data_IF_720094364378
#
_entry.id   IF_720094364378
#
_cell.length_a   1.000
_cell.length_b   1.000
_cell.length_c   1.000
_cell.angle_alpha   90.00
_cell.angle_beta   90.00
_cell.angle_gamma   90.00
#
_symmetry.space_group_name_H-M   'P 1'
#
loop_
_entity.id
_entity.type
_entity.pdbx_description
1 polymer ?
#
# COMPACT_ATOMS: atom_id res chain seq x y z
N UNK A 1 3.52 -21.13 -11.97
CA UNK A 1 2.68 -20.86 -12.71
C UNK A 1 1.37 -19.40 -12.95
N UNK A 2 1.16 -19.78 -11.69
CA UNK A 2 0.00 -18.68 -11.85
C UNK A 2 -0.12 -17.33 -10.90
N UNK A 3 1.34 -17.18 -10.34
CA UNK A 3 1.62 -15.76 -9.78
C UNK A 3 2.54 -15.17 -11.02
N UNK A 4 3.14 -15.98 -12.20
CA UNK A 4 3.75 -15.40 -13.22
C UNK A 4 2.66 -14.75 -14.02
N UNK A 5 1.25 -15.23 -14.25
CA UNK A 5 0.20 -15.09 -15.15
C UNK A 5 -0.22 -13.51 -14.36
N UNK A 6 -0.36 -13.80 -12.89
CA UNK A 6 -1.05 -12.66 -12.63
C UNK A 6 -0.10 -11.46 -12.67
N UNK A 7 1.62 -11.48 -12.80
CA UNK A 7 2.57 -10.24 -12.85
C UNK A 7 2.21 -9.62 -13.97
N UNK A 8 2.46 -11.09 -15.34
CA UNK A 8 1.89 -10.62 -16.41
C UNK A 8 0.67 -9.70 -17.11
N UNK A 9 -0.37 -10.04 -16.33
CA UNK A 9 -1.71 -9.00 -16.40
C UNK A 9 -1.67 -7.70 -15.91
N UNK A 10 -1.14 -7.45 -14.61
CA UNK A 10 -0.77 -6.63 -13.83
C UNK A 10 0.33 -5.43 -14.76
N UNK A 11 1.01 -6.33 -15.68
CA UNK A 11 1.81 -5.45 -16.42
C UNK A 11 1.15 -4.89 -17.84
N UNK A 12 0.37 -5.77 -18.13
CA UNK A 12 -0.47 -5.61 -19.28
C UNK A 12 -1.74 -4.32 -19.00
N UNK A 13 -2.23 -4.01 -17.51
CA UNK A 13 -3.02 -3.40 -17.12
C UNK A 13 -2.33 -2.06 -17.39
N UNK A 14 -0.94 -1.87 -17.01
CA UNK A 14 -0.14 -1.06 -16.86
C UNK A 14 -0.14 -0.18 -18.34
N UNK A 15 0.32 -1.06 -18.81
CA UNK A 15 0.70 -0.41 -20.20
C UNK A 15 -0.71 -0.01 -20.96
N UNK A 16 -1.65 -0.29 -20.54
CA UNK A 16 -3.30 0.09 -21.30
C UNK A 16 -2.93 1.28 -20.24
N UNK A 17 -3.35 1.63 -19.01
CA UNK A 17 -3.90 2.73 -18.38
C UNK A 17 -2.93 3.83 -19.09
N UNK A 18 -1.71 3.55 -19.23
CA UNK A 18 -0.83 4.79 -20.00
C UNK A 18 -1.31 5.06 -21.46
N UNK A 19 -1.54 4.38 -22.03
CA UNK A 19 -1.91 4.05 -23.29
C UNK A 19 -3.35 5.32 -23.41
N UNK A 20 -4.21 5.00 -22.39
CA UNK A 20 -5.22 6.01 -22.14
C UNK A 20 -5.17 7.20 -21.68
N UNK A 21 -4.45 7.08 -20.43
CA UNK A 21 -3.93 8.49 -19.62
C UNK A 21 -3.30 9.45 -20.87
N UNK A 22 -2.55 8.89 -21.48
CA UNK A 22 -1.70 9.67 -22.57
C UNK A 22 -2.57 9.88 -23.74
N UNK A 23 -4.03 9.71 -23.95
CA UNK A 23 -4.61 9.92 -24.98
C UNK A 23 -4.04 8.88 -26.19
N UNK A 24 -2.94 8.13 -26.48
CA UNK A 24 -2.81 7.41 -27.34
C UNK A 24 -4.02 6.74 -28.42
N UNK A 25 -4.83 5.98 -27.45
CA UNK A 25 -5.79 5.55 -27.90
C UNK A 25 -7.11 5.37 -26.95
N UNK A 26 -8.59 5.23 -26.80
CA UNK A 26 -9.15 5.42 -26.21
C UNK A 26 -10.56 4.18 -26.54
N UNK A 27 -11.04 3.64 -25.39
CA UNK A 27 -11.88 2.85 -25.64
C UNK A 27 -13.13 3.15 -24.86
N UNK A 28 -14.29 3.08 -26.02
CA UNK A 28 -15.53 3.70 -25.49
C UNK A 28 -16.28 2.65 -24.42
N UNK A 29 -16.07 3.73 -22.74
CA UNK A 29 -17.08 3.03 -22.15
C UNK A 29 -15.91 2.36 -20.62
N UNK A 30 -14.63 2.80 -21.19
CA UNK A 30 -13.47 2.31 -19.96
C UNK A 30 -12.79 3.21 -19.89
N UNK A 31 -12.51 3.42 -18.88
CA UNK A 31 -11.32 4.55 -18.19
C UNK A 31 -10.50 4.09 -17.67
N UNK A 32 -9.12 4.93 -17.65
CA UNK A 32 -8.09 4.64 -17.24
C UNK A 32 -8.18 4.24 -15.61
N UNK A 33 -9.10 4.70 -14.91
CA UNK A 33 -9.17 4.51 -13.68
C UNK A 33 -9.65 2.70 -14.01
N UNK A 34 -10.66 2.12 -14.36
CA UNK A 34 -10.46 1.02 -14.38
C UNK A 34 -9.64 -0.11 -14.57
N UNK A 35 -8.21 0.58 -15.48
CA UNK A 35 -7.36 -0.73 -15.59
C UNK A 35 -6.47 -0.43 -14.62
N UNK A 36 -6.32 0.46 -13.72
CA UNK A 36 -5.34 0.99 -12.30
C UNK A 36 -6.05 0.31 -11.10
N UNK A 37 -7.36 0.34 -11.42
CA UNK A 37 -8.24 -0.98 -9.90
C UNK A 37 -7.76 -1.75 -10.33
N UNK A 38 -8.22 -2.87 -11.64
CA UNK A 38 -8.08 -3.50 -11.77
C UNK A 38 -6.21 -4.14 -11.71
N UNK A 39 -5.15 -3.54 -11.73
CA UNK A 39 -4.01 -4.04 -11.33
C UNK A 39 -3.90 -4.27 -10.01
N UNK A 40 -4.47 -2.86 -9.32
CA UNK A 40 -4.68 -3.28 -7.75
C UNK A 40 -4.88 -4.74 -6.95
N UNK A 41 -6.33 -4.66 -7.60
CA UNK A 41 -7.11 -6.07 -7.54
C UNK A 41 -6.00 -7.54 -8.13
N UNK A 42 -5.13 -7.70 -8.90
CA UNK A 42 -4.93 -8.39 -9.59
C UNK A 42 -3.39 -8.64 -8.25
N UNK A 43 -2.66 -7.56 -8.23
CA UNK A 43 -1.83 -7.04 -6.84
C UNK A 43 -2.08 -7.86 -5.81
N UNK A 44 -3.39 -8.05 -5.30
CA UNK A 44 -3.38 -8.47 -4.00
C UNK A 44 -3.87 -9.59 -4.11
N UNK A 45 -4.14 -10.74 -5.21
CA UNK A 45 -4.19 -11.66 -4.98
C UNK A 45 -2.60 -12.56 -5.52
N UNK A 46 -1.91 -11.83 -6.07
CA UNK A 46 -0.85 -12.15 -5.73
C UNK A 46 0.54 -12.04 -3.93
N UNK A 47 -0.17 -10.89 -3.29
CA UNK A 47 0.42 -10.90 -1.98
C UNK A 47 0.45 -11.82 -0.82
N UNK A 48 1.14 -11.61 -0.07
CA UNK A 48 1.30 -12.89 0.79
C UNK A 48 -0.11 -12.63 2.09
N UNK A 49 -0.28 -13.24 2.72
CA UNK A 49 -0.95 -12.91 3.62
C UNK A 49 -1.16 -12.00 4.91
N UNK A 50 -0.24 -11.81 5.32
CA UNK A 50 0.10 -10.59 6.28
C UNK A 50 0.04 -9.19 4.94
N UNK A 51 0.32 -9.06 4.06
CA UNK A 51 0.51 -7.76 3.05
C UNK A 51 -0.93 -8.08 2.44
N UNK A 52 -1.66 -8.83 2.17
CA UNK A 52 -3.33 -8.68 1.84
C UNK A 52 -4.06 -8.06 2.79
N UNK A 53 -4.47 -7.77 4.12
CA UNK A 53 -4.77 -6.89 4.63
C UNK A 53 -4.23 -5.15 5.10
N UNK A 54 -2.96 -5.16 4.83
CA UNK A 54 -3.05 -3.63 4.41
C UNK A 54 -3.00 -3.30 2.61
N UNK A 55 -3.10 -4.37 2.04
CA UNK A 55 -3.61 -3.62 0.31
C UNK A 55 -5.22 -4.16 0.25
N UNK A 56 -5.72 -3.98 0.92
CA UNK A 56 -7.43 -4.47 1.37
C UNK A 56 -7.35 -3.35 1.56
N UNK A 57 -6.86 -2.80 2.41
CA UNK A 57 -6.89 -0.73 2.80
C UNK A 57 -6.66 0.15 1.55
N UNK A 58 -5.46 -0.11 0.95
CA UNK A 58 -5.45 0.18 0.22
C UNK A 58 -5.78 0.17 -1.04
N UNK A 59 -6.41 -0.80 -1.68
CA UNK A 59 -7.66 -1.11 -2.85
C UNK A 59 -8.85 -0.08 -2.27
N UNK A 60 -9.36 -0.03 -1.23
CA UNK A 60 -9.98 0.58 -0.41
C UNK A 60 -10.30 2.31 -0.85
N UNK A 61 -8.73 2.29 -0.45
CA UNK A 61 -8.25 4.31 -0.70
C UNK A 61 -8.34 4.39 -2.18
N UNK A 62 -7.92 3.68 -3.00
CA UNK A 62 -7.55 3.60 -4.71
C UNK A 62 -9.33 3.56 -5.17
N UNK A 63 -10.08 2.86 -4.42
CA UNK A 63 -11.74 2.76 -4.77
C UNK A 63 -12.23 4.33 -4.51
N UNK A 64 -11.81 4.69 -3.40
CA UNK A 64 -12.25 5.87 -3.15
C UNK A 64 -11.58 6.99 -3.89
N UNK A 65 -10.66 6.72 -4.34
CA UNK A 65 -9.74 8.41 -5.06
C UNK A 65 -9.78 7.82 -6.57
N UNK A 66 -10.26 7.26 -6.88
CA UNK A 66 -10.44 6.35 -8.40
C UNK A 66 -11.90 7.06 -8.87
N UNK A 67 -12.44 6.47 -8.08
CA UNK A 67 -14.20 6.29 -8.39
C UNK A 67 -15.52 7.49 -7.38
N UNK A 68 -14.65 8.52 -6.71
CA UNK A 68 -15.73 8.97 -5.81
C UNK A 68 -14.95 10.17 -5.54
N UNK A 69 -15.48 10.92 -4.45
CA UNK A 69 -15.59 12.59 -4.63
C UNK A 69 -14.86 12.61 -3.18
N UNK A 70 -14.74 11.12 -2.27
CA UNK A 70 -14.87 11.08 -0.67
C UNK A 70 -13.01 11.14 -0.91
N UNK A 71 -12.31 12.32 -1.67
CA UNK A 71 -10.68 12.65 -1.36
C UNK A 71 -10.45 11.96 0.40
N UNK A 72 -10.93 13.37 1.22
CA UNK A 72 -10.90 12.78 2.09
C UNK A 72 -10.46 11.62 3.06
N UNK A 73 -11.64 11.09 3.30
CA UNK A 73 -11.88 9.63 3.24
C UNK A 73 -10.50 8.75 2.85
N UNK A 74 -10.45 8.47 1.78
CA UNK A 74 -9.23 8.00 0.93
C UNK A 74 -8.10 8.20 1.76
N UNK A 75 -7.61 9.19 1.78
CA UNK A 75 -6.29 10.03 2.31
C UNK A 75 -6.11 9.78 3.84
N UNK A 76 -7.58 9.73 4.68
CA UNK A 76 -7.30 9.34 5.98
C UNK A 76 -7.14 8.08 6.20
N UNK A 77 -7.62 6.90 5.50
CA UNK A 77 -7.73 5.90 5.12
C UNK A 77 -6.19 5.13 4.81
N UNK A 78 -5.40 5.93 3.76
CA UNK A 78 -3.94 5.74 4.12
C UNK A 78 -2.94 6.39 5.20
N UNK A 79 -3.56 6.97 5.68
CA UNK A 79 -2.60 7.24 7.15
C UNK A 79 -3.07 5.49 7.93
N UNK A 80 -4.01 5.31 8.02
CA UNK A 80 -4.12 4.17 8.19
C UNK A 80 -3.07 2.93 7.83
N UNK A 81 -3.30 3.30 6.71
CA UNK A 81 -2.10 2.09 5.75
C UNK A 81 -0.67 2.30 6.07
N UNK A 82 -0.22 3.22 6.57
CA UNK A 82 1.25 3.47 6.99
C UNK A 82 0.93 3.08 8.08
N UNK A 83 0.08 3.46 9.16
CA UNK A 83 0.02 2.77 10.75
C UNK A 83 0.23 1.44 10.67
N UNK A 84 -0.66 0.87 10.01
CA UNK A 84 -0.25 -1.01 9.57
C UNK A 84 1.09 -1.22 9.19
N UNK A 85 1.77 -0.46 8.12
CA UNK A 85 2.74 -0.81 7.82
C UNK A 85 4.03 -0.85 8.96
N UNK A 86 3.66 0.21 9.83
CA UNK A 86 4.86 0.61 10.94
C UNK A 86 4.38 -0.53 12.18
N UNK A 87 2.57 -0.62 12.33
CA UNK A 87 2.67 -2.09 13.31
C UNK A 87 2.99 -3.43 12.93
N UNK A 88 3.33 -3.87 12.03
CA UNK A 88 3.98 -4.87 10.94
C UNK A 88 5.33 -5.07 11.12
N UNK A 89 6.29 -3.77 11.34
CA UNK A 89 7.51 -3.27 11.75
C UNK A 89 7.84 -4.01 13.42
N UNK A 90 6.81 -3.52 14.52
CA UNK A 90 6.68 -4.17 15.92
C UNK A 90 7.36 -5.45 16.10
N UNK A 91 8.12 -5.45 17.01
CA UNK A 91 8.40 -7.11 17.25
C UNK A 91 7.92 -8.09 18.13
N UNK A 92 6.54 -7.12 18.86
CA UNK A 92 5.69 -7.79 20.04
C UNK A 92 4.57 -7.88 19.63
N UNK A 93 4.08 -7.81 18.66
CA UNK A 93 2.45 -8.04 17.89
C UNK A 93 2.40 -9.72 17.65
N UNK A 94 2.08 -10.46 18.54
CA UNK A 94 1.89 -12.35 17.98
C UNK A 94 1.01 -12.29 16.76
N UNK A 95 1.02 -12.70 16.39
CA UNK A 95 1.71 -12.15 14.42
C UNK A 95 0.19 -12.17 13.66
N UNK A 96 -0.93 -12.80 14.09
CA UNK A 96 -1.91 -12.43 13.30
C UNK A 96 -3.35 -12.34 14.00
N UNK A 97 -3.71 -12.82 15.22
CA UNK A 97 -5.21 -11.90 15.84
C UNK A 97 -4.50 -10.86 16.39
N UNK A 98 -3.89 -10.68 16.80
CA UNK A 98 -3.65 -8.76 17.39
C UNK A 98 -3.84 -8.13 16.19
N UNK A 99 -2.89 -8.35 15.18
CA UNK A 99 -2.90 -7.62 13.85
C UNK A 99 -4.28 -7.34 13.13
N UNK A 100 -5.22 -8.30 13.60
CA UNK A 100 -6.23 -8.08 12.87
C UNK A 100 -7.63 -7.52 13.76
N UNK A 101 -7.42 -7.72 15.16
CA UNK A 101 -8.00 -6.40 15.97
C UNK A 101 -7.40 -5.26 16.18
N UNK A 102 -5.93 -4.59 15.61
CA UNK A 102 -5.42 -3.68 15.84
C UNK A 102 -5.81 -2.72 14.18
N UNK A 103 -6.83 -3.64 13.96
CA UNK A 103 -7.03 -2.58 12.20
C UNK A 103 -8.47 -2.85 12.04
N UNK A 104 -8.98 -3.93 12.76
CA UNK A 104 -10.96 -3.44 12.93
C UNK A 104 -10.68 -1.92 14.09
N UNK A 105 -9.85 -1.40 15.00
CA UNK A 105 -9.65 -0.97 16.08
C UNK A 105 -9.01 0.51 15.27
N UNK A 106 -8.93 0.48 14.30
CA UNK A 106 -8.16 2.00 13.20
C UNK A 106 -9.20 1.99 12.02
N UNK A 107 -10.05 1.12 11.78
CA UNK A 107 -11.20 1.69 10.91
C UNK A 107 -11.72 3.20 11.49
N UNK A 108 -12.38 3.14 12.55
CA UNK A 108 -13.43 4.25 13.04
C UNK A 108 -12.51 5.44 13.34
N UNK A 109 -11.15 5.49 13.49
CA UNK A 109 -9.80 6.20 13.56
C UNK A 109 -9.66 7.08 12.18
N UNK A 110 -9.81 5.91 11.24
CA UNK A 110 -10.04 6.61 9.45
C UNK A 110 -11.15 7.42 9.06
N UNK A 111 -12.41 6.70 9.85
CA UNK A 111 -13.31 7.33 10.15
C UNK A 111 -13.46 8.70 10.63
N UNK A 112 -13.30 9.43 11.29
CA UNK A 112 -13.32 9.97 12.48
C UNK A 112 -12.10 11.04 12.02
N UNK A 113 -10.88 10.62 11.60
CA UNK A 113 -9.48 11.60 10.41
C UNK A 113 -10.24 12.08 9.61
N UNK A 114 -11.12 11.46 8.49
CA UNK A 114 -12.20 11.95 7.39
C UNK A 114 -12.86 13.13 7.40
N UNK A 115 -13.10 13.31 9.35
CA UNK A 115 -13.78 14.63 9.25
C UNK A 115 -13.07 16.02 9.52
N UNK A 116 -11.90 15.94 9.48
CA UNK A 116 -10.80 17.02 9.58
C UNK A 116 -10.86 17.74 8.02
N UNK A 117 -10.63 19.02 8.02
CA UNK A 117 -9.77 19.15 6.56
C UNK A 117 -8.89 18.89 5.86
N UNK A 118 -9.29 18.76 4.53
CA UNK A 118 -7.80 18.33 3.68
C UNK A 118 -6.62 17.78 4.12
N UNK A 119 -6.26 19.46 4.23
CA UNK A 119 -4.48 20.00 4.66
C UNK A 119 -4.02 19.55 5.85
N UNK A 120 -5.09 18.99 6.91
CA UNK A 120 -5.01 18.66 8.16
C UNK A 120 -4.43 17.17 8.19
N UNK A 121 -5.79 16.23 7.16
CA UNK A 121 -5.45 14.96 6.93
C UNK A 121 -3.96 14.46 6.11
N UNK A 122 -3.54 15.43 5.25
CA UNK A 122 -2.13 15.24 4.36
C UNK A 122 -1.21 15.27 5.50
N UNK A 123 -1.66 16.60 6.55
CA UNK A 123 -0.30 16.59 7.15
C UNK A 123 -0.07 15.63 8.22
N UNK A 124 -1.32 14.79 8.74
CA UNK A 124 -1.14 13.62 9.60
C UNK A 124 -0.58 12.40 8.75
N UNK A 125 -1.24 12.19 7.54
CA UNK A 125 -0.62 11.63 6.77
C UNK A 125 0.99 11.63 6.56
N UNK A 126 1.45 12.42 6.13
CA UNK A 126 3.17 13.01 6.04
C UNK A 126 3.28 12.21 6.61
N UNK A 127 3.38 13.29 7.91
CA UNK A 127 3.69 12.68 9.20
C UNK A 127 4.38 10.72 9.52
N UNK A 128 2.93 10.40 9.51
CA UNK A 128 3.22 9.11 9.53
C UNK A 128 3.85 7.81 8.53
N UNK A 129 3.71 8.46 7.28
CA UNK A 129 4.50 8.80 6.60
C UNK A 129 6.33 8.32 6.21
N UNK A 130 6.25 9.58 6.87
CA UNK A 130 8.04 9.60 7.30
C UNK A 130 8.52 8.98 8.55
N UNK A 131 7.73 8.71 9.32
CA UNK A 131 7.70 7.68 10.07
C UNK A 131 8.07 6.81 9.62
N UNK A 132 7.02 5.84 8.85
CA UNK A 132 7.01 4.67 8.38
C UNK A 132 8.61 4.85 7.02
N UNK A 133 9.02 5.52 6.57
CA UNK A 133 10.24 6.17 5.85
C UNK A 133 11.28 5.70 6.93
N UNK A 134 11.20 6.61 8.12
CA UNK A 134 12.58 6.45 8.95
C UNK A 134 12.46 4.88 9.54
N UNK A 135 11.81 4.16 10.04
CA UNK A 135 11.53 3.54 10.54
C UNK A 135 12.30 2.04 9.70
N UNK A 136 11.84 2.20 8.49
CA UNK A 136 12.55 0.97 6.92
C UNK A 136 13.45 1.44 6.96
N UNK A 137 14.45 2.83 7.06
CA UNK A 137 15.69 2.54 7.22
C UNK A 137 16.56 2.01 8.27
N UNK A 138 15.89 2.31 9.65
CA UNK A 138 16.25 2.21 11.00
C UNK A 138 16.60 0.39 11.07
N UNK A 139 15.43 -0.18 10.77
CA UNK A 139 15.44 -1.51 10.72
C UNK A 139 16.15 -2.17 9.36
N UNK A 140 16.83 -1.63 8.62
CA UNK A 140 17.56 -2.07 7.56
C UNK A 140 17.02 -3.29 7.17
N UNK A 141 15.22 -2.86 6.16
CA UNK A 141 14.91 -3.50 5.45
C UNK A 141 15.91 -3.12 4.12
N UNK A 142 14.98 -4.20 2.96
CA UNK A 142 15.49 -4.32 1.74
C UNK A 142 15.64 -3.24 0.92
N UNK A 143 16.33 -3.05 0.38
CA UNK A 143 17.00 -1.66 -0.64
C UNK A 143 15.42 -1.93 -1.86
N UNK A 144 15.09 -3.26 -2.20
CA UNK A 144 13.49 -3.07 -2.97
C UNK A 144 12.34 -2.32 -1.98
N UNK A 145 12.05 -2.77 -0.99
CA UNK A 145 10.99 -2.06 0.19
C UNK A 145 11.97 -0.60 -0.15
N UNK A 146 12.74 0.17 -0.24
CA UNK A 146 13.10 1.30 0.00
C UNK A 146 12.78 1.53 -0.71
N UNK A 147 13.24 1.40 -2.21
CA UNK A 147 13.08 1.74 -3.54
C UNK A 147 11.70 2.10 -3.74
N UNK A 148 10.55 1.20 -3.18
CA UNK A 148 9.25 1.23 -3.62
C UNK A 148 8.69 2.39 -2.22
N UNK A 149 9.33 2.95 -1.40
CA UNK A 149 8.77 4.06 -0.52
C UNK A 149 9.09 5.20 -1.38
N UNK A 150 10.21 5.20 -1.79
CA UNK A 150 10.94 6.08 -2.92
C UNK A 150 10.11 6.84 -4.15
N UNK A 151 9.52 5.78 -4.40
CA UNK A 151 8.63 5.79 -5.79
C UNK A 151 7.34 6.44 -5.24
N UNK A 152 6.72 6.03 -4.00
CA UNK A 152 5.27 6.15 -3.55
C UNK A 152 5.90 7.72 -3.02
N UNK A 153 6.92 8.43 -2.39
CA UNK A 153 6.96 9.83 -1.66
C UNK A 153 6.74 10.46 -3.31
N UNK A 154 7.73 9.81 -4.43
CA UNK A 154 7.87 11.00 -5.74
C UNK A 154 6.25 10.83 -6.51
N UNK A 155 5.36 9.93 -5.96
CA UNK A 155 3.85 9.61 -6.45
C UNK A 155 3.33 10.97 -5.71
N UNK A 156 3.27 10.65 -4.52
CA UNK A 156 2.83 11.84 -3.38
C UNK A 156 3.30 13.09 -4.02
N UNK A 157 4.11 13.38 -4.28
CA UNK A 157 4.86 14.87 -4.47
C UNK A 157 4.35 15.44 -6.20
N UNK A 158 4.31 14.13 -6.94
CA UNK A 158 2.79 14.17 -8.36
C UNK A 158 1.76 14.70 -7.78
N UNK A 159 0.86 14.19 -7.00
CA UNK A 159 -0.09 14.13 -6.43
C UNK A 159 0.04 15.06 -5.72
N UNK A 160 0.39 16.01 -5.04
CA UNK A 160 0.77 17.74 -4.39
C UNK A 160 0.39 18.62 -5.84
N UNK A 161 1.96 18.36 -6.71
CA UNK A 161 1.97 19.34 -7.42
C UNK A 161 0.85 19.09 -8.66
N UNK A 162 0.31 18.23 -8.86
CA UNK A 162 -0.82 18.35 -9.70
C UNK A 162 -1.99 19.02 -9.25
N UNK A 163 -1.95 18.61 -7.81
CA UNK A 163 -3.35 19.24 -7.20
C UNK A 163 -3.34 20.73 -7.17
N UNK A 164 -2.08 21.29 -6.48
CA UNK A 164 -1.81 22.63 -6.45
C UNK A 164 -1.74 23.30 -7.82
N UNK A 165 -0.98 22.81 -8.92
CA UNK A 165 -0.63 23.71 -10.06
C UNK A 165 -1.36 23.35 -10.95
N UNK A 166 -2.71 22.09 -11.14
CA UNK A 166 -3.42 21.83 -11.49
C UNK A 166 -2.80 21.11 -12.93
N UNK A 167 -1.52 20.59 -13.28
CA UNK A 167 -0.83 20.03 -14.21
C UNK A 167 -1.60 18.41 -14.51
N UNK A 168 -2.06 18.79 -15.45
CA UNK A 168 -2.59 17.34 -16.15
C UNK A 168 -1.56 16.38 -16.30
N UNK A 169 -0.57 16.69 -17.00
CA UNK A 169 1.44 15.71 -17.30
C UNK A 169 1.55 15.09 -15.90
N UNK A 170 1.97 15.72 -14.88
CA UNK A 170 1.90 15.99 -13.65
C UNK A 170 1.50 14.87 -13.29
N UNK A 171 -0.08 14.91 -13.36
CA UNK A 171 -1.24 14.04 -12.79
C UNK A 171 -1.54 13.05 -13.43
N UNK A 172 -1.31 12.49 -14.50
CA UNK A 172 -0.77 11.27 -14.97
C UNK A 172 0.57 10.59 -14.81
N UNK A 173 1.19 10.93 -14.35
CA UNK A 173 2.38 10.31 -13.81
C UNK A 173 2.50 9.75 -12.61
N UNK A 174 1.11 10.53 -11.63
CA UNK A 174 1.14 9.77 -10.49
C UNK A 174 0.89 8.30 -10.13
N UNK A 175 0.46 7.63 -10.91
CA UNK A 175 -0.20 6.29 -11.33
C UNK A 175 1.41 5.54 -12.01
N UNK A 176 1.99 6.45 -12.58
CA UNK A 176 3.46 5.58 -13.31
C UNK A 176 4.57 5.16 -11.91
N UNK A 177 4.15 6.08 -11.29
CA UNK A 177 4.99 5.66 -9.86
C UNK A 177 4.48 5.10 -8.94
N UNK A 178 3.24 5.62 -8.90
CA UNK A 178 2.44 4.67 -7.70
C UNK A 178 2.25 2.93 -7.75
N UNK A 179 2.08 2.48 -9.00
CA UNK A 179 1.81 1.39 -9.21
C UNK A 179 3.04 0.49 -8.89
N UNK A 180 4.38 0.70 -9.36
CA UNK A 180 5.67 -0.07 -9.15
C UNK A 180 5.64 0.00 -7.81
N UNK A 181 5.36 1.39 -6.93
CA UNK A 181 5.93 1.70 -6.11
C UNK A 181 4.94 0.03 -4.77
N UNK A 182 3.61 -0.08 -5.30
CA UNK A 182 2.65 -1.23 -4.37
C UNK A 182 3.04 -2.58 -5.29
N UNK A 183 3.82 -2.83 -5.91
CA UNK A 183 4.54 -3.64 -6.52
C UNK A 183 5.37 -4.12 -5.47
N UNK A 184 6.59 -3.06 -5.62
CA UNK A 184 7.85 -3.61 -4.84
C UNK A 184 7.40 -3.75 -2.76
N UNK A 185 6.57 -2.88 -2.94
CA UNK A 185 5.94 -2.79 -1.36
C UNK A 185 5.03 -3.99 -0.23
N UNK A 186 4.40 -4.71 -1.66
CA UNK A 186 3.54 -5.83 -1.59
C UNK A 186 4.77 -6.80 -1.55
N UNK A 187 5.70 -7.33 -3.01
CA UNK A 187 6.28 -8.76 -2.81
C UNK A 187 7.82 -8.98 -2.26
N UNK A 188 8.32 -7.76 -1.33
CA UNK A 188 9.41 -7.78 -0.31
C UNK A 188 9.29 -7.97 0.51
N UNK A 189 9.93 -9.38 0.95
CA UNK A 189 9.90 -9.34 2.54
C UNK A 189 10.53 -8.13 3.28
N UNK A 190 9.48 -7.46 4.52
CA UNK A 190 10.37 -7.23 5.75
C UNK A 190 11.29 -7.58 6.12
N UNK A 191 12.60 -7.26 6.44
CA UNK A 191 13.53 -8.23 6.83
C UNK A 191 13.36 -8.94 8.36
N UNK A 192 12.72 -8.30 8.88
CA UNK A 192 11.54 -8.81 10.13
C UNK A 192 11.52 -10.59 10.51
N UNK A 193 11.04 -10.56 9.38
CA UNK A 193 10.42 -12.09 9.18
C UNK A 193 11.70 -13.03 8.47
N UNK A 194 12.55 -12.37 8.24
CA UNK A 194 14.28 -13.29 7.82
C UNK A 194 15.11 -13.76 9.15
N UNK A 195 15.11 -12.76 10.48
CA UNK A 195 15.82 -12.34 11.59
C UNK A 195 15.45 -12.56 12.52
N UNK A 196 13.95 -12.95 13.14
CA UNK A 196 13.50 -12.74 14.36
C UNK A 196 13.11 -13.94 14.25
N UNK A 197 12.19 -14.86 13.42
CA UNK A 197 11.59 -16.08 13.03
C UNK A 197 12.38 -16.98 14.18
N UNK A 198 14.01 -17.53 13.43
CA UNK A 198 14.88 -17.87 13.92
C UNK A 198 15.29 -17.89 15.40
N UNK A 199 15.25 -16.57 15.73
CA UNK A 199 15.74 -16.55 17.23
C UNK A 199 14.19 -16.74 18.22
N UNK A 200 13.31 -16.25 17.59
CA UNK A 200 11.59 -17.10 19.04
C UNK A 200 11.76 -18.31 18.32
N UNK A 201 11.99 -19.18 17.76
CA UNK A 201 11.97 -20.91 17.56
C UNK A 201 13.16 -21.03 18.66
N UNK A 202 14.35 -20.07 18.77
CA UNK A 202 15.49 -20.72 19.43
C UNK A 202 14.67 -19.98 21.14
N UNK A 203 13.81 -19.08 21.25
CA UNK A 203 13.42 -18.42 22.67
C UNK A 203 12.22 -19.07 23.63
N UNK A 204 11.82 -19.66 22.41
CA UNK A 204 10.22 -20.56 22.82
C UNK A 204 9.73 -21.46 22.09
N UNK A 205 10.73 -22.49 21.92
CA UNK A 205 10.38 -24.15 20.95
C UNK A 205 9.19 -24.60 21.75
N UNK A 206 8.61 -24.21 22.74
CA UNK A 206 7.61 -25.10 23.16
C UNK A 206 6.14 -24.75 22.17
N UNK A 207 6.01 -23.17 22.54
CA UNK A 207 4.65 -22.65 21.49
C UNK A 207 4.69 -22.74 20.23
N UNK A 208 5.89 -23.61 19.48
CA UNK A 208 5.43 -24.30 18.05
C UNK A 208 5.29 -25.64 18.31
N UNK A 209 5.64 -26.45 19.03
CA UNK A 209 4.85 -27.50 18.89
C UNK A 209 3.40 -27.61 19.02
N UNK A 210 2.76 -26.56 19.38
CA UNK A 210 1.29 -26.86 20.45
C UNK A 210 0.75 -25.90 18.36
N UNK A 211 1.34 -25.32 17.78
CA UNK A 211 0.82 -24.77 16.17
C UNK A 211 0.73 -25.98 15.29
N UNK A 212 2.01 -26.69 15.41
CA UNK A 212 1.85 -28.34 14.43
C UNK A 212 0.94 -28.86 14.84
N UNK A 213 0.15 -29.02 16.11
CA UNK A 213 -1.24 -30.03 16.13
C UNK A 213 -2.21 -29.61 16.26
N UNK A 214 -2.41 -28.70 15.59
CA UNK A 214 -3.69 -27.86 14.99
C UNK A 214 -4.22 -27.94 13.46
#
# INVERSE_FOLDING_TARGET
MRKKCLFFCIVVCMILFIIIDFKIYTFKGITSSNFKFLAMILLFFTANRFKKMILSYTIFCDFLLLFTSWYCLGVAFFTIVHILYLCQMQPFLEYEKRQQECMIMLLPFGILLSFLPLYSIVICYSMVFLLHIISSYAQKCSNLYKIGLILFVLCDCCTAISFLTKNIIVGRCIWILYLPSQILLTITKQHYFSTVLPLLQIKYPHQLRLQKKR
#
